data_IF_660609438651
#
_entry.id   IF_660609438651
#
_cell.length_a   1.000
_cell.length_b   1.000
_cell.length_c   1.000
_cell.angle_alpha   90.00
_cell.angle_beta   90.00
_cell.angle_gamma   90.00
#
_symmetry.space_group_name_H-M   'P 1'
#
loop_
_entity.id
_entity.type
_entity.pdbx_description
1 polymer ?
#
# COMPACT_ATOMS: atom_id res chain seq x y z
N UNK A 1 21.55 1.11 37.66
CA UNK A 1 21.81 0.15 38.75
C UNK A 1 22.81 0.35 39.76
N UNK A 2 22.79 0.29 41.13
CA UNK A 2 23.90 0.47 41.88
C UNK A 2 25.02 -0.54 41.51
N UNK A 3 26.55 0.11 42.41
CA UNK A 3 27.58 -1.10 42.31
C UNK A 3 27.59 -1.83 42.82
N UNK A 4 27.10 -2.21 43.76
CA UNK A 4 26.80 -3.76 45.08
C UNK A 4 26.00 -4.40 44.31
N UNK A 5 24.58 -3.86 43.76
CA UNK A 5 23.79 -4.87 43.22
C UNK A 5 24.70 -4.95 41.56
N UNK A 6 25.47 -4.50 40.71
CA UNK A 6 25.99 -4.72 39.93
C UNK A 6 26.65 -6.22 39.98
N UNK A 7 27.60 -6.03 41.43
CA UNK A 7 28.89 -6.98 41.29
C UNK A 7 27.45 -8.64 41.82
N UNK A 8 26.47 -8.29 42.53
CA UNK A 8 25.45 -9.58 42.79
C UNK A 8 24.85 -10.49 41.63
N UNK A 9 25.13 -8.99 40.31
CA UNK A 9 24.28 -9.67 39.25
C UNK A 9 25.50 -10.12 38.20
N UNK A 10 26.73 -10.46 38.35
CA UNK A 10 27.36 -10.89 37.49
C UNK A 10 26.78 -12.77 36.90
N UNK A 11 27.23 -12.54 35.63
CA UNK A 11 26.73 -13.86 35.35
C UNK A 11 24.92 -14.04 35.20
N UNK A 12 24.40 -12.99 35.19
CA UNK A 12 23.34 -12.34 35.34
C UNK A 12 22.76 -11.75 34.39
N UNK A 13 21.23 -11.75 33.17
CA UNK A 13 20.69 -10.95 32.57
C UNK A 13 20.44 -10.28 32.77
N UNK A 14 21.24 -8.73 32.39
CA UNK A 14 20.86 -7.32 32.41
C UNK A 14 20.37 -6.56 30.89
N UNK A 15 19.68 -5.44 30.89
CA UNK A 15 19.43 -4.64 29.91
C UNK A 15 20.62 -3.45 29.86
N UNK A 16 20.71 -3.21 28.54
CA UNK A 16 22.21 -1.92 28.10
C UNK A 16 21.26 -1.38 27.26
N UNK A 17 20.74 -0.08 27.61
CA UNK A 17 20.64 1.05 27.35
C UNK A 17 21.66 1.97 26.26
N UNK A 18 21.76 2.14 24.98
CA UNK A 18 22.48 2.86 24.59
C UNK A 18 22.47 4.06 23.63
N UNK A 19 20.81 4.09 23.91
CA UNK A 19 20.20 5.57 23.36
C UNK A 19 19.83 5.05 21.71
N UNK A 20 20.11 5.94 20.63
CA UNK A 20 19.56 5.99 19.53
C UNK A 20 20.33 4.11 18.75
N UNK A 21 20.67 3.62 19.37
CA UNK A 21 21.51 2.30 18.90
C UNK A 21 20.31 1.06 19.73
N UNK A 22 19.94 2.03 20.00
CA UNK A 22 18.42 0.49 21.02
C UNK A 22 19.21 0.04 22.43
N UNK A 23 18.09 -1.29 22.66
CA UNK A 23 18.00 -1.34 23.96
C UNK A 23 18.38 -2.59 23.64
N UNK A 24 19.43 -3.71 23.90
CA UNK A 24 19.91 -4.96 24.11
C UNK A 24 19.66 -5.97 25.31
N UNK A 25 19.94 -6.49 25.62
CA UNK A 25 20.01 -7.66 26.26
C UNK A 25 21.17 -8.62 26.42
N UNK A 26 21.71 -9.08 27.14
CA UNK A 26 22.79 -10.18 27.63
C UNK A 26 23.37 -10.53 29.11
N UNK A 27 24.19 -10.82 29.11
CA UNK A 27 24.96 -11.33 30.46
C UNK A 27 25.89 -10.18 30.77
N UNK A 28 25.80 -10.09 32.49
CA UNK A 28 27.02 -9.20 32.57
C UNK A 28 28.06 -10.05 33.10
N UNK A 29 29.55 -9.83 32.14
CA UNK A 29 30.54 -11.02 32.26
C UNK A 29 31.32 -9.80 33.59
N UNK A 30 31.54 -8.77 33.51
CA UNK A 30 32.29 -8.34 34.54
C UNK A 30 31.63 -6.89 34.72
N UNK A 31 32.78 -6.44 36.09
CA UNK A 31 31.81 -4.92 36.58
C UNK A 31 33.72 -4.09 36.76
N UNK A 32 33.67 -3.20 36.30
CA UNK A 32 34.85 -2.54 36.42
C UNK A 32 34.69 -1.08 37.82
N UNK A 33 35.14 -1.37 38.49
CA UNK A 33 34.90 -0.39 39.51
C UNK A 33 36.58 0.86 40.09
N UNK A 34 36.95 1.50 39.11
CA UNK A 34 37.99 2.50 39.06
C UNK A 34 38.00 3.71 40.47
N UNK A 35 38.79 3.57 40.99
CA UNK A 35 39.10 4.78 42.43
C UNK A 35 37.82 6.45 41.22
N UNK A 36 37.61 7.16 42.10
CA UNK A 36 36.43 8.40 41.58
C UNK A 36 35.58 7.97 40.31
N UNK A 37 35.75 7.32 39.77
CA UNK A 37 35.16 7.50 38.38
C UNK A 37 33.99 6.34 38.46
N UNK A 38 33.15 6.45 37.22
CA UNK A 38 31.81 6.14 37.45
C UNK A 38 32.08 4.53 36.96
N UNK A 39 31.34 3.49 37.76
CA UNK A 39 31.61 1.77 37.26
C UNK A 39 31.12 1.51 35.99
N UNK A 40 31.86 0.63 35.19
CA UNK A 40 31.50 0.28 33.95
C UNK A 40 30.87 -1.13 34.18
N UNK A 41 30.37 -1.76 33.37
CA UNK A 41 30.18 -3.46 32.84
C UNK A 41 30.28 -3.66 31.64
N UNK A 42 31.31 -5.32 31.41
CA UNK A 42 31.34 -5.75 29.87
C UNK A 42 30.16 -6.56 30.25
N UNK A 43 29.13 -6.25 29.06
CA UNK A 43 28.12 -7.62 28.90
C UNK A 43 28.26 -8.26 27.48
N UNK A 44 28.09 -9.45 27.13
CA UNK A 44 28.03 -10.74 26.38
C UNK A 44 26.31 -10.09 25.41
N UNK A 45 25.98 -9.59 24.86
CA UNK A 45 24.80 -9.37 24.14
C UNK A 45 24.32 -10.51 23.45
N UNK A 46 23.10 -11.26 23.76
CA UNK A 46 22.64 -12.08 23.86
C UNK A 46 21.35 -12.15 22.55
N UNK A 47 21.20 -10.75 23.00
CA UNK A 47 19.52 -10.22 21.93
C UNK A 47 19.61 -8.53 21.63
N UNK A 48 18.58 -8.31 21.07
CA UNK A 48 17.69 -7.06 21.02
C UNK A 48 16.51 -6.91 22.30
N UNK A 49 16.20 -5.72 23.31
CA UNK A 49 14.83 -5.37 23.69
C UNK A 49 14.15 -4.78 22.80
N UNK A 50 14.66 -3.67 22.41
CA UNK A 50 14.43 -2.47 21.47
C UNK A 50 15.08 -2.37 20.61
N UNK A 51 14.69 -2.03 19.18
CA UNK A 51 15.16 -1.76 17.87
C UNK A 51 15.87 -0.21 17.98
N UNK A 52 16.81 0.09 17.51
CA UNK A 52 17.64 1.19 17.36
C UNK A 52 16.92 1.83 16.14
N UNK A 53 17.24 3.58 16.60
CA UNK A 53 16.63 4.17 15.63
C UNK A 53 17.38 3.80 14.16
N UNK A 54 16.50 3.96 12.72
CA UNK A 54 16.37 3.54 11.37
C UNK A 54 18.02 3.98 11.22
N UNK A 55 18.76 5.11 10.89
CA UNK A 55 19.65 5.37 10.87
C UNK A 55 21.01 4.70 11.77
N UNK A 56 20.41 3.99 12.63
CA UNK A 56 21.58 3.03 13.41
C UNK A 56 21.41 1.83 13.66
N UNK A 57 20.38 1.16 12.39
CA UNK A 57 20.28 -0.07 12.42
C UNK A 57 21.27 -1.08 12.08
N UNK A 58 21.90 -0.81 11.20
CA UNK A 58 23.63 -1.62 11.32
C UNK A 58 24.00 -2.33 12.44
N UNK A 59 24.00 -1.44 13.55
CA UNK A 59 24.78 -1.51 15.07
C UNK A 59 24.34 -3.25 15.71
N UNK A 60 23.06 -3.73 14.44
CA UNK A 60 22.43 -4.64 15.47
C UNK A 60 23.23 -5.84 15.57
N UNK A 61 23.93 -6.11 13.51
CA UNK A 61 24.71 -6.73 13.38
C UNK A 61 25.95 -6.80 14.07
N UNK A 62 26.51 -5.51 14.06
CA UNK A 62 27.88 -5.22 14.87
C UNK A 62 27.81 -5.57 15.84
N UNK A 63 27.00 -5.83 16.99
CA UNK A 63 26.60 -6.07 18.79
C UNK A 63 26.23 -7.53 19.00
N UNK A 64 26.39 -8.01 17.71
CA UNK A 64 25.54 -9.67 17.57
C UNK A 64 27.13 -10.47 18.17
N UNK A 65 26.67 -11.21 19.31
CA UNK A 65 27.86 -11.92 19.90
C UNK A 65 29.06 -11.75 20.40
N UNK A 66 28.94 -10.29 20.44
CA UNK A 66 29.82 -9.77 21.20
C UNK A 66 29.76 -8.67 22.74
N UNK A 67 31.01 -8.67 23.16
CA UNK A 67 30.94 -7.98 24.49
C UNK A 67 31.00 -6.76 24.47
N UNK A 68 30.35 -5.95 24.93
CA UNK A 68 30.60 -3.98 25.04
C UNK A 68 30.62 -4.00 26.63
N UNK A 69 31.48 -2.76 26.83
CA UNK A 69 31.44 -2.05 28.00
C UNK A 69 30.73 -0.93 27.50
N UNK A 70 29.77 -0.48 29.10
CA UNK A 70 28.90 0.47 29.06
C UNK A 70 29.12 1.33 30.18
N UNK A 71 28.92 2.26 31.00
CA UNK A 71 28.65 2.72 32.10
C UNK A 71 27.38 2.48 32.63
N UNK A 72 27.48 2.12 34.14
CA UNK A 72 26.72 1.37 34.60
C UNK A 72 25.31 2.06 34.79
N UNK A 73 25.28 3.46 34.16
CA UNK A 73 24.05 4.65 34.16
C UNK A 73 22.87 3.73 32.90
N UNK A 74 24.00 2.91 32.21
CA UNK A 74 23.51 2.34 31.34
C UNK A 74 23.19 0.93 31.40
N UNK A 75 23.09 0.53 32.12
CA UNK A 75 22.45 -0.58 32.81
C UNK A 75 21.74 -0.90 33.69
N UNK A 76 20.69 -1.60 33.80
CA UNK A 76 19.69 -2.01 34.41
C UNK A 76 19.11 -3.63 34.79
N UNK A 77 18.37 -3.61 35.69
CA UNK A 77 17.86 -5.17 35.60
C UNK A 77 16.85 -5.10 34.67
N UNK A 78 16.34 -6.36 33.86
CA UNK A 78 15.36 -6.20 33.20
C UNK A 78 14.06 -6.70 34.00
N UNK A 79 12.80 -6.13 33.95
CA UNK A 79 11.76 -6.33 34.56
C UNK A 79 10.87 -7.61 34.14
N UNK A 80 11.14 -8.27 33.28
CA UNK A 80 11.13 -9.56 32.64
C UNK A 80 11.58 -10.16 31.96
N UNK A 81 11.36 -11.82 32.11
CA UNK A 81 12.86 -12.50 31.85
C UNK A 81 12.97 -12.85 29.89
N UNK A 82 13.90 -12.87 29.73
CA UNK A 82 14.34 -12.46 28.13
C UNK A 82 14.84 -13.99 28.08
N UNK A 83 14.48 -14.74 26.91
CA UNK A 83 15.43 -15.98 27.02
C UNK A 83 14.97 -16.80 25.22
N UNK A 84 14.94 -15.40 24.73
CA UNK A 84 15.24 -15.51 22.99
C UNK A 84 16.27 -15.76 22.48
N UNK A 85 16.14 -16.38 21.57
CA UNK A 85 18.16 -15.93 20.58
C UNK A 85 17.92 -14.82 20.08
N UNK A 86 19.24 -14.67 20.17
CA UNK A 86 19.35 -13.37 19.33
C UNK A 86 18.60 -12.91 17.71
N UNK A 87 18.40 -13.93 16.87
CA UNK A 87 17.48 -13.41 15.55
C UNK A 87 16.13 -13.34 16.08
N UNK A 88 14.98 -14.15 17.04
CA UNK A 88 13.94 -14.16 17.45
C UNK A 88 14.05 -12.86 18.31
N UNK A 89 14.80 -11.97 19.24
CA UNK A 89 14.54 -11.12 19.68
C UNK A 89 14.58 -9.81 18.99
N UNK A 90 15.20 -9.65 17.38
CA UNK A 90 15.67 -8.98 16.69
C UNK A 90 14.23 -8.99 15.64
N UNK A 91 13.50 -9.80 15.68
CA UNK A 91 12.61 -10.37 14.69
C UNK A 91 11.23 -9.19 15.88
N UNK A 92 11.31 -9.73 17.21
CA UNK A 92 10.23 -9.38 18.16
C UNK A 92 10.30 -8.00 18.51
N UNK A 93 11.66 -7.44 18.15
CA UNK A 93 11.84 -5.89 18.46
C UNK A 93 11.67 -5.17 16.99
N UNK A 94 11.96 -5.38 15.96
CA UNK A 94 11.24 -4.91 14.98
C UNK A 94 9.85 -5.29 14.77
N UNK A 95 8.82 -5.88 15.32
CA UNK A 95 7.74 -5.83 14.93
C UNK A 95 6.97 -5.50 16.02
N UNK A 96 7.81 -5.14 17.31
CA UNK A 96 7.27 -3.97 18.17
C UNK A 96 7.39 -2.45 17.56
N UNK A 97 8.18 -2.46 16.89
CA UNK A 97 8.27 -0.68 15.86
C UNK A 97 7.52 -0.82 15.31
N UNK A 98 7.34 -1.37 14.37
CA UNK A 98 5.99 -1.87 13.24
C UNK A 98 4.82 -1.56 14.00
N UNK A 99 4.61 -2.56 15.18
CA UNK A 99 3.17 -2.04 15.57
C UNK A 99 2.97 -0.91 16.45
N UNK A 100 3.99 -0.03 17.14
CA UNK A 100 3.91 1.15 17.42
C UNK A 100 3.82 2.23 16.42
N UNK A 101 4.16 2.36 15.10
CA UNK A 101 3.89 2.83 14.25
C UNK A 101 2.76 2.87 13.30
N UNK A 102 1.75 1.80 13.29
CA UNK A 102 0.77 1.08 12.66
C UNK A 102 -0.13 2.22 13.28
N UNK A 103 -0.07 2.25 15.10
CA UNK A 103 -0.63 2.73 16.20
C UNK A 103 -0.79 3.86 16.07
N UNK A 104 0.18 5.04 15.88
CA UNK A 104 0.45 5.90 15.56
C UNK A 104 -0.14 6.64 14.09
N UNK A 105 0.41 5.47 12.73
CA UNK A 105 -0.50 6.12 11.46
C UNK A 105 -1.82 6.39 11.87
N UNK A 106 -2.58 5.06 12.61
CA UNK A 106 -4.09 5.06 12.81
C UNK A 106 -4.84 6.25 13.87
N UNK A 107 -3.57 6.83 14.38
CA UNK A 107 -4.66 7.88 15.22
C UNK A 107 -4.35 9.27 14.69
N UNK A 108 -3.01 9.66 13.88
CA UNK A 108 -2.59 10.27 12.83
C UNK A 108 -3.96 10.39 11.75
N UNK A 109 -3.81 9.19 11.28
CA UNK A 109 -5.30 9.31 10.32
C UNK A 109 -6.68 10.05 10.37
N UNK A 110 -6.87 9.12 12.08
CA UNK A 110 -8.49 9.71 12.84
C UNK A 110 -7.92 11.17 12.99
N UNK A 111 -7.13 11.60 13.63
CA UNK A 111 -6.73 13.07 13.17
C UNK A 111 -6.90 14.00 12.00
N UNK A 112 -6.51 13.61 11.27
CA UNK A 112 -6.38 14.10 9.58
C UNK A 112 -7.94 14.32 9.61
N UNK A 113 -8.68 12.95 9.98
CA UNK A 113 -10.20 13.05 9.50
C UNK A 113 -10.73 14.06 10.01
N UNK A 114 -10.80 13.85 11.60
CA UNK A 114 -11.16 15.38 12.43
C UNK A 114 -10.77 16.75 11.81
N UNK A 115 -9.78 17.20 10.98
CA UNK A 115 -9.38 18.51 10.62
C UNK A 115 -10.11 18.56 9.16
N UNK A 116 -10.24 17.00 8.15
CA UNK A 116 -11.24 17.12 7.04
C UNK A 116 -12.50 17.90 7.30
N UNK A 117 -13.05 17.06 8.41
CA UNK A 117 -14.09 17.72 8.57
C UNK A 117 -14.69 18.59 9.30
N UNK A 118 -13.69 19.43 10.22
CA UNK A 118 -13.71 21.14 10.81
C UNK A 118 -13.11 21.69 9.16
N UNK A 119 -12.56 21.48 8.35
CA UNK A 119 -12.27 22.10 6.92
C UNK A 119 -13.08 21.85 6.08
N UNK A 120 -13.98 20.89 6.10
CA UNK A 120 -15.39 20.96 5.24
C UNK A 120 -16.46 22.44 5.63
N UNK A 121 -16.55 22.89 6.88
CA UNK A 121 -17.14 23.90 7.25
C UNK A 121 -16.68 24.98 6.76
N UNK A 122 -15.66 25.50 6.05
CA UNK A 122 -15.10 26.61 5.68
C UNK A 122 -14.65 26.80 4.13
N UNK A 123 -15.27 25.35 3.36
CA UNK A 123 -14.42 25.20 2.26
C UNK A 123 -13.72 24.12 1.85
N UNK A 124 -13.50 23.41 0.56
CA UNK A 124 -12.41 22.89 0.07
C UNK A 124 -11.19 22.96 0.31
N UNK A 125 -10.70 21.69 1.39
CA UNK A 125 -9.11 22.07 1.95
C UNK A 125 -8.99 20.73 1.02
N UNK A 126 -7.31 21.78 0.25
CA UNK A 126 -6.94 21.01 -1.06
C UNK A 126 -6.30 19.51 -0.66
N UNK A 127 -7.36 18.34 -1.51
CA UNK A 127 -6.50 16.88 -1.20
C UNK A 127 -5.00 17.08 -1.99
N UNK A 128 -4.35 16.56 -0.72
CA UNK A 128 -3.04 16.71 -0.93
C UNK A 128 -2.67 14.48 -0.64
N UNK A 129 -3.02 13.96 -1.77
CA UNK A 129 -2.21 12.56 -2.17
C UNK A 129 -1.34 11.86 -1.28
N UNK A 130 -1.34 11.50 0.41
CA UNK A 130 -1.06 11.09 1.12
C UNK A 130 -1.34 9.21 1.29
N UNK A 131 -0.84 9.40 -0.38
CA UNK A 131 -1.16 7.15 -0.18
C UNK A 131 -0.63 6.49 1.36
N UNK A 132 -1.53 6.53 1.72
CA UNK A 132 -1.56 5.42 2.86
C UNK A 132 -1.01 4.29 2.70
N UNK A 133 0.29 4.00 3.35
CA UNK A 133 0.25 2.67 2.92
C UNK A 133 0.00 1.18 3.77
N UNK A 134 -0.78 0.39 3.01
CA UNK A 134 -1.40 -0.63 3.54
C UNK A 134 -0.86 -1.05 4.29
N UNK A 135 -1.89 -1.33 5.58
CA UNK A 135 -1.42 -2.94 6.89
C UNK A 135 -2.98 -2.98 7.20
N UNK A 136 -3.34 -4.25 7.16
CA UNK A 136 -4.18 -4.56 8.44
C UNK A 136 -5.56 -5.35 7.32
N UNK A 137 -5.72 -6.42 7.23
CA UNK A 137 -6.55 -7.50 6.87
C UNK A 137 -7.92 -6.65 7.42
N UNK A 138 -8.79 -5.85 6.98
CA UNK A 138 -10.20 -5.23 7.30
C UNK A 138 -10.87 -5.47 5.93
N UNK A 139 -11.76 -6.22 6.08
CA UNK A 139 -12.67 -6.80 4.60
C UNK A 139 -12.37 -6.07 3.38
N UNK A 140 -11.87 -6.44 2.54
CA UNK A 140 -10.89 -5.72 1.46
C UNK A 140 -12.00 -5.46 0.52
N UNK A 141 -13.31 -5.04 0.78
CA UNK A 141 -14.08 -5.07 0.16
C UNK A 141 -15.09 -3.85 0.25
N UNK A 142 -15.27 -2.84 -0.29
CA UNK A 142 -15.80 -1.47 -0.37
C UNK A 142 -17.77 -1.91 -0.30
N UNK A 143 -18.34 -1.75 0.47
CA UNK A 143 -19.98 -2.11 0.15
C UNK A 143 -20.73 -1.00 -0.24
N UNK A 144 -21.53 -1.59 -1.04
CA UNK A 144 -22.10 0.00 -1.40
C UNK A 144 -23.97 -1.11 -1.57
N UNK A 145 -24.92 0.08 -1.45
CA UNK A 145 -26.27 -0.13 -1.71
C UNK A 145 -26.82 0.04 -3.14
N UNK A 146 -27.28 -0.54 -4.10
CA UNK A 146 -28.06 0.04 -5.33
C UNK A 146 -29.22 1.15 -5.29
N UNK A 147 -29.05 1.87 -5.51
CA UNK A 147 -30.26 2.98 -5.54
C UNK A 147 -30.30 3.36 -6.94
N UNK A 148 -31.43 4.60 -7.69
CA UNK A 148 -31.93 5.51 -8.74
C UNK A 148 -31.51 6.89 -7.83
N UNK A 149 -30.60 7.26 -9.32
CA UNK A 149 -30.70 9.17 -9.09
C UNK A 149 -30.99 9.38 -10.30
N UNK A 150 -32.27 10.48 -10.33
CA UNK A 150 -32.20 11.03 -11.54
C UNK A 150 -32.96 10.30 -12.76
N UNK A 151 -33.35 8.71 -12.37
CA UNK A 151 -33.92 7.69 -13.65
C UNK A 151 -32.54 6.65 -13.49
N UNK A 152 -30.94 7.15 -13.36
CA UNK A 152 -30.34 6.50 -13.60
C UNK A 152 -29.56 5.40 -12.33
N UNK A 153 -28.83 4.19 -12.75
CA UNK A 153 -28.30 3.36 -11.79
C UNK A 153 -27.19 3.86 -10.75
N UNK A 154 -27.18 3.75 -9.54
CA UNK A 154 -25.61 4.53 -9.08
C UNK A 154 -25.49 3.18 -7.73
N UNK A 155 -24.57 3.21 -7.04
CA UNK A 155 -24.03 2.90 -6.04
C UNK A 155 -24.11 3.72 -4.89
N UNK A 156 -23.97 3.40 -3.62
CA UNK A 156 -24.02 4.27 -2.82
C UNK A 156 -22.85 4.17 -1.54
N UNK A 157 -22.37 4.12 -0.96
CA UNK A 157 -20.95 4.03 0.08
C UNK A 157 -21.99 4.64 1.12
N UNK A 158 -21.99 3.80 2.63
CA UNK A 158 -22.73 4.09 3.68
C UNK A 158 -22.03 5.01 4.42
N UNK A 159 -20.86 4.81 4.30
CA UNK A 159 -19.72 5.26 5.33
C UNK A 159 -19.46 6.85 5.60
N UNK A 160 -19.07 7.12 4.13
CA UNK A 160 -18.22 8.23 3.24
C UNK A 160 -19.18 9.04 2.39
N UNK A 161 -20.50 8.43 2.24
CA UNK A 161 -21.32 9.04 1.47
C UNK A 161 -21.03 9.13 -0.41
N UNK A 162 -19.71 7.88 -0.63
CA UNK A 162 -19.12 8.47 -2.03
C UNK A 162 -20.72 7.67 -2.83
N UNK A 163 -20.61 8.34 -4.24
CA UNK A 163 -22.00 7.67 -5.34
C UNK A 163 -20.99 7.67 -6.51
N UNK A 164 -21.15 6.20 -7.11
CA UNK A 164 -20.53 5.52 -8.44
C UNK A 164 -21.91 5.43 -9.18
N UNK A 165 -22.00 5.74 -10.41
CA UNK A 165 -22.72 5.19 -11.72
C UNK A 165 -22.20 4.22 -12.09
N UNK A 166 -23.36 3.17 -12.19
CA UNK A 166 -23.29 1.64 -12.56
C UNK A 166 -23.12 1.96 -14.08
N UNK A 167 -23.33 2.72 -15.16
CA UNK A 167 -23.11 2.99 -16.85
C UNK A 167 -22.05 2.87 -16.78
N UNK A 168 -21.11 2.02 -17.51
CA UNK A 168 -20.35 2.20 -17.76
C UNK A 168 -19.13 2.03 -16.92
N UNK A 169 -19.25 1.62 -15.91
CA UNK A 169 -18.23 1.26 -14.61
C UNK A 169 -17.69 0.24 -14.84
N UNK A 170 -16.10 0.48 -15.07
CA UNK A 170 -15.57 -0.60 -14.97
C UNK A 170 -14.86 -1.55 -13.73
N UNK A 171 -15.60 -1.49 -12.88
CA UNK A 171 -14.90 -2.51 -11.85
C UNK A 171 -16.29 -4.02 -11.92
N UNK A 172 -15.34 -4.58 -11.30
CA UNK A 172 -16.16 -6.32 -11.29
C UNK A 172 -17.04 -5.89 -9.50
N UNK A 173 -18.08 -6.87 -9.76
CA UNK A 173 -19.03 -6.44 -8.58
C UNK A 173 -18.87 -7.72 -7.73
N UNK A 174 -19.54 -8.14 -6.66
CA UNK A 174 -19.85 -9.42 -6.26
C UNK A 174 -21.03 -8.99 -5.41
N UNK A 175 -21.89 -9.66 -5.32
CA UNK A 175 -23.33 -10.38 -5.22
C UNK A 175 -23.65 -11.16 -4.60
N UNK A 176 -24.20 -10.95 -3.07
CA UNK A 176 -24.76 -12.39 -2.55
C UNK A 176 -25.76 -13.12 -2.92
N UNK A 177 -26.38 -14.06 -3.49
CA UNK A 177 -27.00 -15.10 -3.71
C UNK A 177 -26.83 -16.32 -3.18
N UNK A 178 -27.75 -17.29 -2.58
CA UNK A 178 -27.79 -18.36 -2.03
C UNK A 178 -26.76 -18.56 -1.01
N UNK A 179 -26.35 -17.37 -0.42
CA UNK A 179 -25.62 -17.92 0.97
C UNK A 179 -24.31 -17.75 0.58
N UNK A 180 -23.91 -17.41 -0.33
CA UNK A 180 -22.31 -16.98 -1.74
C UNK A 180 -22.17 -16.04 -2.05
N UNK A 181 -21.05 -15.35 -2.05
CA UNK A 181 -20.51 -14.21 -3.37
C UNK A 181 -20.42 -14.66 -4.21
N UNK A 182 -21.14 -13.80 -5.46
CA UNK A 182 -20.78 -14.39 -6.47
C UNK A 182 -20.13 -13.29 -7.63
N UNK A 183 -18.96 -13.34 -8.24
CA UNK A 183 -18.32 -12.00 -9.66
C UNK A 183 -19.75 -11.97 -10.43
N UNK A 184 -19.62 -10.52 -10.75
CA UNK A 184 -20.21 -10.26 -11.94
C UNK A 184 -20.14 -8.81 -12.15
N UNK A 185 -20.20 -8.56 -13.92
CA UNK A 185 -20.38 -7.10 -14.37
C UNK A 185 -21.39 -6.88 -14.20
N UNK A 186 -21.35 -5.35 -14.51
CA UNK A 186 -22.51 -4.51 -14.74
C UNK A 186 -22.95 -4.80 -16.28
N UNK A 187 -24.26 -4.76 -16.36
CA UNK A 187 -25.03 -5.44 -17.86
C UNK A 187 -25.59 -4.31 -17.98
N UNK A 188 -26.90 -3.76 -17.56
CA UNK A 188 -27.86 -2.37 -17.66
C UNK A 188 -28.68 -2.53 -16.73
N UNK A 189 -29.19 -1.05 -16.19
CA UNK A 189 -29.82 -0.96 -15.01
C UNK A 189 -29.32 -1.88 -14.12
N UNK A 190 -29.72 -2.21 -13.18
CA UNK A 190 -29.88 -3.54 -11.86
C UNK A 190 -30.06 -4.74 -12.20
N UNK A 191 -29.12 -5.14 -13.81
CA UNK A 191 -28.89 -6.37 -14.20
C UNK A 191 -27.58 -6.19 -14.44
N UNK A 192 -27.04 -8.01 -13.77
CA UNK A 192 -25.49 -8.33 -13.85
C UNK A 192 -25.35 -9.22 -14.47
N UNK A 193 -24.08 -9.49 -14.76
CA UNK A 193 -23.61 -11.10 -15.77
C UNK A 193 -22.32 -11.98 -15.05
N UNK A 194 -22.62 -12.84 -14.39
CA UNK A 194 -21.44 -13.50 -14.05
C UNK A 194 -20.24 -13.88 -15.57
N UNK A 195 -19.34 -14.66 -15.27
CA UNK A 195 -18.27 -14.50 -16.03
C UNK A 195 -18.86 -16.18 -16.97
N UNK A 196 -19.61 -16.72 -17.13
CA UNK A 196 -20.88 -17.63 -17.54
C UNK A 196 -21.76 -16.92 -18.45
N UNK A 197 -21.82 -15.85 -18.08
CA UNK A 197 -23.12 -14.99 -19.21
C UNK A 197 -24.49 -14.84 -18.09
N UNK A 198 -24.66 -15.62 -17.16
CA UNK A 198 -25.79 -15.39 -16.86
C UNK A 198 -26.17 -14.27 -15.78
N UNK A 199 -27.49 -13.95 -15.96
CA UNK A 199 -27.59 -12.80 -15.72
C UNK A 199 -28.08 -12.47 -14.45
N UNK A 200 -28.29 -11.58 -12.92
CA UNK A 200 -28.63 -11.51 -11.88
C UNK A 200 -29.18 -10.03 -11.86
N UNK A 201 -30.64 -10.45 -11.13
CA UNK A 201 -30.90 -8.56 -11.69
C UNK A 201 -30.91 -8.21 -9.41
N UNK A 202 -30.73 -7.40 -9.19
CA UNK A 202 -30.95 -6.60 -7.70
C UNK A 202 -31.90 -5.82 -8.25
N UNK A 203 -32.09 -5.52 -6.94
CA UNK A 203 -33.33 -4.54 -6.16
C UNK A 203 -32.63 -3.63 -5.98
N UNK A 204 -33.70 -2.27 -5.19
CA UNK A 204 -33.30 -0.71 -5.35
C UNK A 204 -33.32 -1.30 -3.00
N UNK A 205 -31.82 -1.01 -2.75
CA UNK A 205 -31.39 -1.33 -1.58
C UNK A 205 -30.19 -2.24 -1.38
N UNK A 206 -29.75 -3.26 -2.03
CA UNK A 206 -29.35 -4.40 -2.51
C UNK A 206 -28.27 -4.16 -2.05
N UNK A 207 -27.60 -5.40 -1.12
CA UNK A 207 -26.01 -5.04 -1.15
C UNK A 207 -25.50 -5.46 -1.90
N UNK A 208 -24.16 -5.22 -2.65
CA UNK A 208 -23.12 -5.45 -3.87
C UNK A 208 -21.74 -4.98 -2.91
N UNK A 209 -20.67 -5.42 -3.31
CA UNK A 209 -19.11 -5.36 -2.86
C UNK A 209 -18.43 -5.55 -3.86
N UNK A 210 -17.46 -3.73 -4.06
CA UNK A 210 -16.12 -4.22 -4.59
C UNK A 210 -15.01 -4.52 -4.00
N UNK A 211 -14.80 -5.35 -4.43
CA UNK A 211 -12.89 -5.27 -3.88
C UNK A 211 -11.67 -3.99 -4.27
N UNK A 212 -11.51 -3.78 -2.42
CA UNK A 212 -10.40 -2.35 -2.79
C UNK A 212 -9.03 -2.22 -3.67
N UNK A 213 -8.66 -3.12 -3.68
CA UNK A 213 -7.89 -3.27 -5.19
C UNK A 213 -8.22 -2.74 -6.49
N UNK A 214 -9.61 -3.23 -6.71
CA UNK A 214 -9.87 -2.21 -7.74
C UNK A 214 -10.11 -0.44 -7.75
N UNK A 215 -10.20 -0.41 -6.86
CA UNK A 215 -9.86 1.16 -6.69
C UNK A 215 -8.33 1.68 -6.68
N UNK A 216 -7.67 0.57 -6.71
CA UNK A 216 -6.11 1.33 -6.79
C UNK A 216 -5.79 1.81 -8.17
N UNK A 217 -5.36 2.85 -8.29
CA UNK A 217 -5.03 3.81 -9.83
C UNK A 217 -4.66 2.73 -10.99
N UNK A 218 -3.87 2.26 -10.59
CA UNK A 218 -3.32 0.94 -11.98
C UNK A 218 -3.77 0.02 -12.27
N UNK A 219 -5.26 -0.25 -11.19
CA UNK A 219 -6.29 -1.32 -11.20
C UNK A 219 -6.74 -1.09 -12.83
N UNK A 220 -7.02 0.04 -12.13
CA UNK A 220 -8.16 0.95 -12.64
C UNK A 220 -7.59 0.85 -13.91
N UNK A 221 -6.89 1.57 -14.34
CA UNK A 221 -5.94 1.93 -15.92
C UNK A 221 -6.04 0.58 -16.37
N UNK A 222 -5.67 -0.68 -16.08
CA UNK A 222 -5.63 -1.62 -16.83
C UNK A 222 -6.86 -2.72 -16.99
N UNK A 223 -8.30 -1.92 -16.24
CA UNK A 223 -9.63 -2.10 -16.97
C UNK A 223 -9.98 -1.28 -17.75
N UNK A 224 -9.35 -0.11 -17.87
CA UNK A 224 -9.85 1.07 -18.84
C UNK A 224 -9.29 0.19 -20.38
N UNK A 225 -8.38 -0.53 -20.09
CA UNK A 225 -7.32 -0.75 -21.38
C UNK A 225 -7.96 -1.93 -22.20
N UNK A 226 -8.10 -2.04 -23.38
CA UNK A 226 -8.41 -3.09 -24.32
C UNK A 226 -7.69 -4.41 -24.12
N UNK A 227 -8.10 -5.30 -24.20
CA UNK A 227 -7.54 -6.66 -23.65
C UNK A 227 -5.84 -6.69 -24.42
N UNK A 228 -5.49 -6.08 -25.88
CA UNK A 228 -3.93 -5.83 -26.75
C UNK A 228 -3.23 -4.94 -25.56
N UNK A 229 -3.63 -3.81 -25.40
CA UNK A 229 -3.40 -2.72 -25.03
C UNK A 229 -2.77 -3.32 -23.59
N UNK A 230 -3.61 -3.55 -22.78
CA UNK A 230 -3.25 -4.66 -21.18
C UNK A 230 -2.06 -5.40 -21.73
N UNK A 231 -2.22 -5.98 -21.96
CA UNK A 231 -1.14 -7.58 -22.45
C UNK A 231 0.22 -6.58 -22.83
N UNK A 232 0.36 -5.61 -23.76
CA UNK A 232 1.50 -5.06 -23.64
C UNK A 232 2.46 -4.14 -22.49
N UNK A 233 1.34 -3.50 -22.07
CA UNK A 233 1.97 -2.99 -20.77
C UNK A 233 2.62 -3.62 -19.79
N UNK A 234 1.42 -4.74 -19.82
CA UNK A 234 2.47 -5.68 -18.45
C UNK A 234 3.44 -6.56 -18.81
N UNK A 235 3.81 -7.25 -20.45
CA UNK A 235 4.88 -7.60 -20.63
C UNK A 235 6.07 -6.90 -21.18
N UNK A 236 5.83 -5.50 -21.24
CA UNK A 236 6.84 -4.71 -21.63
C UNK A 236 7.58 -3.79 -19.93
N UNK A 237 6.64 -4.10 -19.25
CA UNK A 237 7.19 -3.93 -17.64
C UNK A 237 7.81 -4.71 -17.33
N UNK A 238 7.55 -6.23 -17.73
CA UNK A 238 8.32 -7.44 -17.11
C UNK A 238 9.74 -7.46 -18.11
N UNK A 239 9.46 -7.31 -18.88
CA UNK A 239 10.86 -7.20 -19.83
C UNK A 239 11.75 -6.21 -19.08
N UNK A 240 11.71 -5.37 -19.04
CA UNK A 240 12.20 -4.29 -18.52
C UNK A 240 13.16 -4.31 -17.05
N UNK A 241 12.67 -5.55 -16.43
CA UNK A 241 12.77 -6.40 -15.22
C UNK A 241 12.16 -5.76 -14.01
N UNK A 242 10.71 -4.62 -14.04
CA UNK A 242 9.82 -4.60 -13.06
C UNK A 242 8.85 -5.53 -12.92
N UNK A 243 8.23 -5.28 -12.16
CA UNK A 243 7.12 -5.99 -11.72
C UNK A 243 5.62 -5.12 -11.12
N UNK A 244 4.05 -5.48 -11.08
CA UNK A 244 3.34 -4.83 -10.53
C UNK A 244 3.33 -4.06 -9.26
N UNK A 245 4.08 -4.78 -8.16
CA UNK A 245 4.87 -4.34 -7.10
C UNK A 245 5.68 -3.37 -6.86
N UNK A 246 6.35 -3.59 -7.87
CA UNK A 246 7.42 -2.08 -7.85
C UNK A 246 6.85 -0.82 -8.63
N UNK A 247 5.72 -1.02 -8.26
CA UNK A 247 4.75 0.51 -8.63
C UNK A 247 4.95 1.16 -7.51
N UNK A 248 5.10 2.50 -7.44
CA UNK A 248 5.40 3.45 -6.64
C UNK A 248 4.06 4.62 -6.64
N UNK A 249 4.01 4.73 -8.23
CA UNK A 249 2.83 5.90 -8.78
C UNK A 249 2.08 5.59 -9.88
N UNK A 250 0.61 5.72 -9.19
CA UNK A 250 0.13 6.23 -11.18
C UNK A 250 -0.98 6.66 -10.51
N UNK A 251 -0.49 7.87 -11.66
CA UNK A 251 -1.40 8.99 -12.09
C UNK A 251 -2.34 8.61 -13.11
N UNK A 252 -3.54 8.17 -12.96
CA UNK A 252 -4.62 7.84 -13.78
C UNK A 252 -5.62 9.13 -13.99
N UNK A 253 -5.63 9.76 -15.28
CA UNK A 253 -6.34 11.07 -15.61
C UNK A 253 -7.53 10.19 -16.22
N UNK A 254 -7.54 8.95 -16.80
CA UNK A 254 -8.44 8.30 -18.19
C UNK A 254 -9.71 8.81 -17.28
N UNK A 255 -9.87 7.91 -15.62
CA UNK A 255 -10.91 7.53 -15.36
C UNK A 255 -11.68 9.17 -14.78
N UNK A 256 -11.02 10.24 -14.58
CA UNK A 256 -11.57 11.43 -14.09
C UNK A 256 -12.43 11.77 -15.68
N UNK A 257 -11.71 11.48 -16.49
CA UNK A 257 -12.26 12.58 -18.07
C UNK A 257 -13.35 11.24 -18.11
N UNK A 258 -13.32 9.88 -17.89
CA UNK A 258 -14.84 9.05 -17.92
C UNK A 258 -15.85 9.63 -17.08
N UNK A 259 -15.88 9.54 -16.22
CA UNK A 259 -16.81 10.15 -15.11
C UNK A 259 -17.21 11.73 -14.88
N UNK A 260 -16.41 12.52 -15.61
CA UNK A 260 -16.70 13.64 -15.50
C UNK A 260 -17.04 14.38 -17.43
N UNK A 261 -16.82 13.25 -18.45
CA UNK A 261 -17.16 13.87 -19.53
C UNK A 261 -18.80 13.70 -19.66
N UNK A 262 -19.63 14.97 -19.05
CA UNK A 262 -21.01 14.90 -19.32
C UNK A 262 -21.21 15.80 -20.80
N UNK A 263 -20.90 14.45 -21.86
CA UNK A 263 -21.65 15.43 -23.40
C UNK A 263 -20.27 15.79 -24.07
N UNK A 264 -19.19 15.11 -24.07
CA UNK A 264 -17.98 14.83 -24.63
C UNK A 264 -17.77 13.58 -25.12
N UNK A 265 -18.21 13.71 -26.31
CA UNK A 265 -17.59 12.23 -27.39
C UNK A 265 -16.07 11.91 -27.58
N UNK A 266 -15.34 12.65 -27.31
CA UNK A 266 -13.85 12.67 -27.69
C UNK A 266 -13.11 13.13 -26.73
N UNK A 267 -12.18 12.49 -26.25
CA UNK A 267 -10.95 13.02 -24.84
C UNK A 267 -9.64 12.43 -25.22
N UNK A 268 -8.27 12.91 -24.56
CA UNK A 268 -6.90 13.07 -24.70
C UNK A 268 -6.70 13.04 -23.73
N UNK A 269 -5.32 12.72 -23.37
CA UNK A 269 -4.25 13.05 -21.80
C UNK A 269 -3.23 11.90 -22.14
N UNK A 270 -2.30 12.11 -20.60
CA UNK A 270 -1.59 11.29 -20.60
C UNK A 270 -1.45 10.83 -18.82
N UNK A 271 -1.39 9.54 -18.63
CA UNK A 271 -1.15 9.00 -17.09
C UNK A 271 0.20 8.50 -16.85
N UNK A 272 0.46 8.68 -15.57
CA UNK A 272 2.24 8.61 -15.65
C UNK A 272 2.53 7.59 -14.24
N UNK A 273 2.97 7.03 -14.84
CA UNK A 273 3.46 5.57 -14.05
C UNK A 273 5.02 5.61 -13.22
N UNK A 274 5.17 5.22 -12.78
CA UNK A 274 6.60 5.45 -11.59
C UNK A 274 6.77 4.05 -11.27
N UNK A 275 7.46 3.37 -11.29
CA UNK A 275 8.60 2.11 -11.16
C UNK A 275 9.57 2.50 -10.10
N UNK A 276 9.69 1.31 -8.84
CA UNK A 276 11.05 1.43 -8.32
C UNK A 276 11.54 -0.11 -7.69
N UNK A 277 12.44 -0.19 -8.38
CA UNK A 277 12.82 -1.66 -7.75
C UNK A 277 14.65 -1.68 -7.28
N UNK A 278 14.73 -2.08 -6.13
CA UNK A 278 16.37 -2.04 -5.57
C UNK A 278 17.49 -0.82 -6.37
N UNK A 279 16.50 0.70 -6.21
CA UNK A 279 17.35 1.16 -6.58
C UNK A 279 17.74 1.61 -8.20
N UNK A 280 16.71 1.10 -9.09
CA UNK A 280 16.37 1.22 -10.07
C UNK A 280 14.79 2.14 -10.34
N UNK A 281 14.69 2.69 -11.54
CA UNK A 281 13.64 3.61 -11.43
C UNK A 281 12.79 3.48 -12.99
N UNK A 282 11.83 3.00 -13.53
CA UNK A 282 10.92 2.85 -14.75
C UNK A 282 9.74 4.12 -14.41
N UNK A 283 10.22 5.01 -15.79
CA UNK A 283 9.06 5.78 -15.75
C UNK A 283 8.39 5.16 -16.79
N UNK A 284 7.25 5.52 -17.15
CA UNK A 284 6.04 4.90 -17.54
C UNK A 284 4.79 6.64 -18.36
N UNK A 285 5.00 6.44 -19.52
CA UNK A 285 3.82 7.79 -20.12
C UNK A 285 2.82 7.05 -20.71
N UNK A 286 1.55 7.08 -20.28
CA UNK A 286 0.41 6.43 -21.38
C UNK A 286 -0.56 7.33 -21.67
N UNK A 287 0.11 7.37 -23.17
CA UNK A 287 -0.22 8.66 -23.44
C UNK A 287 -2.24 7.99 -24.52
N UNK A 288 -3.33 8.28 -24.07
CA UNK A 288 -4.49 7.86 -24.54
C UNK A 288 -5.20 9.44 -25.75
N UNK A 289 -6.04 8.82 -26.55
CA UNK A 289 -7.28 9.39 -27.26
C UNK A 289 -8.06 8.31 -27.13
N UNK A 290 -9.62 9.11 -26.77
CA UNK A 290 -11.15 8.15 -26.84
C UNK A 290 -11.84 8.93 -27.93
N UNK A 291 -12.83 8.54 -28.59
CA UNK A 291 -13.27 8.62 -29.28
C UNK A 291 -14.45 8.14 -29.13
N UNK A 292 -15.69 8.32 -28.78
CA UNK A 292 -16.79 7.89 -28.72
C UNK A 292 -18.03 7.75 -29.66
N UNK A 293 -19.11 6.67 -29.74
CA UNK A 293 -19.52 6.89 -30.98
C UNK A 293 -20.66 5.54 -30.63
N UNK A 294 -21.78 6.58 -31.09
CA UNK A 294 -23.11 6.10 -30.59
C UNK A 294 -23.46 4.78 -31.68
N UNK A 295 -23.22 4.84 -32.82
CA UNK A 295 -23.32 3.95 -34.02
C UNK A 295 -22.53 2.88 -33.97
N UNK A 296 -21.50 3.16 -33.70
CA UNK A 296 -20.44 2.59 -34.32
C UNK A 296 -18.88 1.79 -33.70
N UNK A 297 -18.11 1.12 -33.52
CA UNK A 297 -17.05 1.21 -33.19
C UNK A 297 -16.05 2.60 -32.39
N UNK A 298 -15.73 2.43 -31.34
CA UNK A 298 -14.87 2.98 -30.62
C UNK A 298 -13.74 3.81 -30.97
N UNK A 299 -13.34 4.29 -31.09
CA UNK A 299 -11.61 5.04 -31.91
C UNK A 299 -11.17 5.00 -30.17
N UNK A 300 -10.13 4.15 -30.35
CA UNK A 300 -8.95 3.62 -29.13
C UNK A 300 -8.01 3.83 -29.50
N UNK A 301 -7.31 4.67 -29.18
CA UNK A 301 -5.70 4.54 -29.08
C UNK A 301 -5.03 4.90 -27.93
N UNK A 302 -3.90 3.89 -27.80
CA UNK A 302 -3.34 4.08 -26.46
C UNK A 302 -1.42 3.90 -27.15
N UNK A 303 -0.80 4.87 -26.49
CA UNK A 303 0.98 5.47 -26.98
C UNK A 303 1.57 5.05 -25.52
N UNK A 304 2.23 3.75 -24.92
CA UNK A 304 3.03 3.59 -23.65
C UNK A 304 4.45 4.21 -24.40
N UNK A 305 5.38 4.82 -23.46
CA UNK A 305 6.54 5.24 -23.26
C UNK A 305 7.52 4.74 -22.43
N UNK A 306 7.95 4.25 -22.71
CA UNK A 306 8.64 3.44 -21.11
C UNK A 306 10.27 4.27 -21.11
N UNK A 307 10.50 4.65 -20.45
CA UNK A 307 12.24 5.49 -19.64
C UNK A 307 12.84 5.06 -18.70
N UNK A 308 13.91 4.00 -18.35
CA UNK A 308 14.69 3.71 -17.45
C UNK A 308 15.71 4.69 -16.84
N UNK A 309 16.08 4.48 -15.80
CA UNK A 309 17.58 5.37 -15.26
C UNK A 309 18.82 5.30 -15.77
N UNK A 310 18.53 3.84 -16.25
CA UNK A 310 20.07 3.48 -17.35
C UNK A 310 19.94 3.81 -18.69
N UNK A 311 18.86 4.79 -19.79
CA UNK A 311 18.70 5.01 -20.67
C UNK A 311 17.93 4.14 -21.40
N UNK A 312 17.51 2.84 -20.91
CA UNK A 312 16.35 1.83 -22.00
C UNK A 312 15.14 2.54 -22.34
N UNK A 313 14.91 2.44 -23.42
CA UNK A 313 13.45 3.29 -23.72
C UNK A 313 13.07 1.80 -24.55
N UNK A 314 11.63 2.46 -24.44
CA UNK A 314 10.64 1.60 -25.29
C UNK A 314 9.32 2.36 -25.60
N UNK A 315 8.80 2.03 -26.33
CA UNK A 315 7.63 2.32 -27.55
C UNK A 315 6.69 1.30 -27.47
N UNK A 316 5.48 1.35 -27.28
CA UNK A 316 4.25 0.24 -27.34
C UNK A 316 3.33 1.00 -27.42
N UNK A 317 2.24 0.71 -29.03
CA UNK A 317 1.30 1.23 -29.60
C UNK A 317 -0.33 0.73 -29.62
N UNK A 318 -1.13 1.35 -29.75
CA UNK A 318 -2.48 0.03 -29.57
C UNK A 318 -3.24 0.87 -30.26
N UNK A 319 -3.90 0.60 -31.03
CA UNK A 319 -5.16 1.34 -31.83
C UNK A 319 -6.61 0.29 -32.36
N UNK A 320 -7.77 0.82 -31.96
CA UNK A 320 -8.79 0.18 -32.65
C UNK A 320 -8.97 -0.08 -33.88
N UNK A 321 -8.59 0.79 -34.91
CA UNK A 321 -8.66 1.13 -36.20
C UNK A 321 -8.02 -0.15 -36.78
N UNK A 322 -6.93 -0.43 -36.38
CA UNK A 322 -6.17 -1.78 -37.03
C UNK A 322 -6.35 -3.18 -36.78
N UNK A 323 -6.86 -3.38 -35.64
CA UNK A 323 -7.05 -4.59 -35.08
C UNK A 323 -7.69 -5.15 -35.63
N UNK A 324 -8.70 -5.14 -37.06
CA UNK A 324 -9.55 -5.75 -37.71
C UNK A 324 -9.08 -6.90 -39.07
N UNK A 325 -7.50 -6.06 -39.49
CA UNK A 325 -6.96 -7.05 -40.87
C UNK A 325 -6.70 -8.18 -40.05
N UNK A 326 -6.19 -8.57 -39.16
CA UNK A 326 -5.74 -10.14 -38.07
C UNK A 326 -6.39 -10.88 -37.44
N UNK A 327 -7.99 -10.99 -37.63
CA UNK A 327 -9.00 -12.18 -37.98
C UNK A 327 -9.73 -12.41 -38.83
N UNK A 328 -9.42 -13.37 -39.56
CA UNK A 328 -10.16 -13.80 -40.58
C UNK A 328 -9.40 -15.10 -41.10
#
# INVERSE_FOLDING_TARGET
MKRLEATKNIGNTVLVNIGSEGIYYGTLEEVFTPPKKIWSGQVFILGVAEAPDIEKADTIKQKKDSSIVVTGSKITLPDKTWNMDFNTSVIAAIQTLIDDFDEKINDYTQLISKWKEIGSYYGETYESDVTTPEHGHKDQYVYYYIDKKDGHPFLYEPTYGDELELEGCPFEFEIHKSGKWINVSHDHGFTFKDEKGKSYSLHQNETIRVHQEQFQPFTILLNELEHPARKSILEDIEVLGFTRDDLLHCHNRLLYELLQSEGSSSFKGVNFLTFQKSGRTLIVQHHYERILKAESQDYVYDRFEYTTDNGERRISTYTSAYSKDHES
#
